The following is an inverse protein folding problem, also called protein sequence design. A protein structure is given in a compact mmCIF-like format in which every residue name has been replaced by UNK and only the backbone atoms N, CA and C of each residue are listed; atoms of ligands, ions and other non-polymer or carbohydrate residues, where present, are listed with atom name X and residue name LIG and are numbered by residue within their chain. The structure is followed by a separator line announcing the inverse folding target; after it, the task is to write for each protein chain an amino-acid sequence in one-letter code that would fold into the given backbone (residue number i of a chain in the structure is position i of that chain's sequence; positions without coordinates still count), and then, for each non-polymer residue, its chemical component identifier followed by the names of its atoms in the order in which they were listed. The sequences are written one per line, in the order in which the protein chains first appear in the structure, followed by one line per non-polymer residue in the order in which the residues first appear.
data_IF_871273403159
#
_entry.id   IF_871273403159
#
_cell.length_a   1.000
_cell.length_b   1.000
_cell.length_c   1.000
_cell.angle_alpha   90.00
_cell.angle_beta   90.00
_cell.angle_gamma   90.00
#
_symmetry.space_group_name_H-M   'P 1'
#
loop_
_entity.id
_entity.type
_entity.pdbx_description
1 polymer ?
#
# COMPACT_ATOMS: atom_id res chain seq x y z
N UNK A 1 -43.91 35.32 47.54
CA UNK A 1 -42.75 35.68 48.53
C UNK A 1 -41.96 34.57 48.50
N UNK A 2 -41.31 34.47 46.73
CA UNK A 2 -40.33 35.75 46.72
C UNK A 2 -38.88 35.92 47.42
N UNK A 3 -37.68 35.67 46.06
CA UNK A 3 -36.38 36.18 46.50
C UNK A 3 -35.54 35.07 45.35
N UNK A 4 -35.46 34.91 44.50
CA UNK A 4 -34.55 35.73 43.35
C UNK A 4 -33.12 35.38 43.38
N UNK A 5 -32.81 35.16 42.62
CA UNK A 5 -31.30 35.93 41.16
C UNK A 5 -30.15 36.60 42.78
N UNK A 6 -29.01 35.74 42.37
CA UNK A 6 -27.77 36.81 41.98
C UNK A 6 -27.24 36.28 40.93
N UNK A 7 -26.79 37.16 39.96
CA UNK A 7 -25.51 36.99 38.89
C UNK A 7 -24.39 37.69 39.17
N UNK A 8 -23.58 37.34 38.33
CA UNK A 8 -21.99 37.60 37.69
C UNK A 8 -20.98 37.88 38.61
N UNK A 9 -19.93 37.15 38.41
CA UNK A 9 -18.38 37.59 37.75
C UNK A 9 -18.17 36.91 36.43
N UNK A 10 -17.79 37.90 35.42
CA UNK A 10 -16.90 37.71 34.38
C UNK A 10 -15.32 38.22 34.75
N UNK A 11 -14.58 37.61 34.39
CA UNK A 11 -13.23 38.07 34.50
C UNK A 11 -12.87 37.76 32.95
N UNK A 12 -12.59 38.64 32.43
CA UNK A 12 -12.27 38.74 31.19
C UNK A 12 -10.68 39.03 30.82
N UNK A 13 -9.58 38.18 30.96
CA UNK A 13 -8.16 38.32 30.60
C UNK A 13 -8.20 37.89 29.01
N UNK A 14 -7.54 39.03 28.38
CA UNK A 14 -7.51 39.12 26.75
C UNK A 14 -5.96 38.74 26.35
N UNK A 15 -6.03 38.08 24.84
CA UNK A 15 -4.73 37.90 24.32
C UNK A 15 -3.92 36.84 24.17
N UNK A 16 -3.33 36.11 23.58
CA UNK A 16 -3.16 36.46 21.83
C UNK A 16 -3.14 35.43 21.15
N UNK A 17 -3.61 35.69 19.47
CA UNK A 17 -3.05 34.89 18.53
C UNK A 17 -2.32 33.87 18.22
N UNK A 18 -2.82 32.46 17.75
CA UNK A 18 -2.11 31.66 17.22
C UNK A 18 -2.98 30.64 16.04
N UNK A 19 -3.26 31.53 15.12
CA UNK A 19 -3.28 30.35 13.74
C UNK A 19 -1.92 29.70 13.55
N UNK A 20 -1.87 28.89 13.78
CA UNK A 20 -0.78 27.53 13.72
C UNK A 20 -1.65 27.20 11.99
N UNK A 21 -1.86 27.27 10.64
CA UNK A 21 -1.89 26.39 9.79
C UNK A 21 -0.50 25.55 10.29
N UNK A 22 -1.21 24.22 10.60
CA UNK A 22 -0.25 23.19 9.89
C UNK A 22 -1.06 22.13 9.58
N UNK A 23 -0.50 22.04 8.10
CA UNK A 23 -0.75 21.47 6.92
C UNK A 23 -0.52 19.78 7.49
N UNK A 24 -1.34 19.29 8.37
CA UNK A 24 -1.58 18.02 8.73
C UNK A 24 -0.58 17.05 7.28
N UNK A 25 0.26 16.52 7.47
CA UNK A 25 0.52 15.56 6.70
C UNK A 25 -0.38 14.33 7.01
N UNK A 26 -1.39 14.01 6.21
CA UNK A 26 -1.91 12.57 6.60
C UNK A 26 -0.29 11.89 6.81
N UNK A 27 -0.59 11.00 7.57
CA UNK A 27 -0.15 9.98 7.91
C UNK A 27 -1.01 8.75 7.33
N UNK A 28 -0.34 8.79 6.16
CA UNK A 28 -0.71 7.33 4.99
C UNK A 28 -0.53 6.06 6.09
N UNK A 29 -1.64 5.02 5.94
CA UNK A 29 -1.55 4.12 6.67
C UNK A 29 -0.70 2.87 6.09
N UNK A 30 0.07 2.01 6.35
CA UNK A 30 0.76 0.70 6.01
C UNK A 30 -0.27 0.14 4.75
N UNK A 31 -1.75 -0.01 5.33
CA UNK A 31 -2.60 -0.25 4.21
C UNK A 31 -3.10 0.46 3.20
N UNK A 32 -3.09 1.72 3.47
CA UNK A 32 -3.61 2.36 2.15
C UNK A 32 -2.14 3.06 1.07
N UNK A 33 -1.15 2.71 0.95
CA UNK A 33 -0.13 2.80 1.13
C UNK A 33 0.10 1.60 0.39
N UNK A 34 -0.18 0.43 0.78
CA UNK A 34 0.38 -0.67 -0.24
C UNK A 34 -0.99 -1.26 -1.51
N UNK A 35 -2.37 -0.45 -0.69
CA UNK A 35 -3.66 -0.71 -1.60
C UNK A 35 -2.96 0.25 -2.88
N UNK A 36 -2.47 1.67 -3.29
CA UNK A 36 -2.01 1.88 -4.07
C UNK A 36 -0.65 1.68 -4.39
N UNK A 37 0.24 0.74 -3.95
CA UNK A 37 1.16 0.29 -4.48
C UNK A 37 0.55 -1.01 -5.50
N UNK A 38 -0.61 -1.56 -5.52
CA UNK A 38 -0.93 -2.87 -5.96
C UNK A 38 -1.83 -2.03 -7.30
N UNK A 39 -2.32 -1.27 -6.79
CA UNK A 39 -2.87 -0.17 -8.21
C UNK A 39 -1.53 0.59 -9.13
N UNK A 40 -0.42 0.50 -8.41
CA UNK A 40 0.50 1.25 -9.52
C UNK A 40 1.31 0.15 -10.37
N UNK A 41 1.27 -1.36 -10.07
CA UNK A 41 1.93 -2.52 -10.16
C UNK A 41 0.97 -3.04 -11.01
N UNK A 42 -0.55 -3.09 -10.89
CA UNK A 42 -1.46 -3.51 -11.95
C UNK A 42 -1.63 -2.39 -12.87
N UNK A 43 -1.55 -1.30 -12.96
CA UNK A 43 -1.32 0.02 -13.92
C UNK A 43 -0.40 -0.32 -14.74
N UNK A 44 0.68 -0.33 -14.27
CA UNK A 44 2.08 -0.77 -14.79
C UNK A 44 2.02 -2.34 -15.82
N UNK A 45 1.61 -3.39 -15.02
CA UNK A 45 1.17 -4.37 -16.12
C UNK A 45 0.43 -4.70 -16.95
N UNK A 46 -0.71 -3.48 -17.12
CA UNK A 46 -1.89 -3.75 -17.84
C UNK A 46 -1.60 -2.58 -18.90
N UNK A 47 -0.55 -1.38 -18.93
CA UNK A 47 -0.20 -1.04 -19.90
C UNK A 47 0.46 -1.86 -20.59
N UNK A 48 1.33 -2.63 -20.26
CA UNK A 48 2.80 -3.42 -20.75
C UNK A 48 1.94 -4.76 -21.03
N UNK A 49 0.64 -5.18 -20.88
CA UNK A 49 0.13 -6.53 -21.76
C UNK A 49 0.63 -6.41 -22.90
N UNK A 50 0.76 -7.72 -24.08
CA UNK A 50 1.02 -8.08 -25.25
C UNK A 50 2.47 -7.70 -25.30
N UNK A 51 3.34 -7.23 -24.50
CA UNK A 51 4.43 -7.02 -24.70
C UNK A 51 5.56 -8.03 -24.28
N UNK A 52 7.00 -7.95 -24.71
CA UNK A 52 7.86 -9.17 -24.15
C UNK A 52 8.68 -8.21 -22.89
N UNK A 53 8.83 -9.06 -21.88
CA UNK A 53 8.37 -10.32 -21.27
C UNK A 53 7.36 -10.36 -20.77
N UNK A 54 6.66 -8.86 -20.63
CA UNK A 54 4.89 -9.09 -19.69
C UNK A 54 4.03 -9.57 -20.13
N UNK A 55 3.92 -9.69 -21.38
CA UNK A 55 2.60 -10.92 -21.78
C UNK A 55 2.94 -12.21 -21.32
N UNK A 56 4.11 -12.80 -21.40
CA UNK A 56 4.42 -13.98 -20.53
C UNK A 56 4.48 -13.90 -19.14
N UNK A 57 4.90 -13.30 -18.44
CA UNK A 57 4.52 -12.98 -16.82
C UNK A 57 3.33 -13.09 -16.47
N UNK A 58 2.17 -12.37 -17.35
CA UNK A 58 0.92 -12.21 -16.72
C UNK A 58 0.32 -13.69 -17.33
N UNK A 59 0.70 -14.53 -18.33
CA UNK A 59 -0.07 -15.81 -18.65
C UNK A 59 0.65 -16.91 -17.55
N UNK A 60 1.86 -17.08 -17.33
CA UNK A 60 2.36 -17.68 -17.03
C UNK A 60 2.03 -17.16 -14.83
N UNK A 61 1.21 -16.59 -14.68
CA UNK A 61 0.77 -15.87 -13.30
C UNK A 61 -0.60 -16.30 -13.46
N UNK A 62 -1.18 -16.13 -14.58
CA UNK A 62 -2.48 -16.82 -13.95
C UNK A 62 -2.70 -18.42 -14.33
N UNK A 63 -2.01 -18.70 -15.06
CA UNK A 63 -1.71 -20.51 -14.72
C UNK A 63 -0.91 -21.42 -13.46
N UNK A 64 0.06 -20.22 -13.25
CA UNK A 64 1.23 -20.83 -11.94
C UNK A 64 0.24 -20.37 -10.72
N UNK A 65 -0.05 -19.64 -10.53
CA UNK A 65 -0.40 -18.77 -8.89
C UNK A 65 -1.86 -18.26 -8.76
N UNK A 66 -2.26 -18.31 -10.45
CA UNK A 66 -3.56 -18.10 -10.25
C UNK A 66 -5.10 -18.32 -8.94
N UNK A 67 -4.83 -19.57 -8.57
CA UNK A 67 -5.15 -20.34 -7.75
C UNK A 67 -5.07 -20.00 -5.72
N UNK A 68 -3.73 -19.51 -5.84
CA UNK A 68 -2.67 -19.32 -4.58
C UNK A 68 -3.10 -17.84 -3.91
N UNK A 69 -3.52 -17.75 -2.95
CA UNK A 69 -3.03 -17.25 -1.64
C UNK A 69 -1.87 -16.73 -1.56
N UNK A 70 -1.61 -15.40 -1.91
CA UNK A 70 -0.14 -14.85 -1.95
C UNK A 70 -0.19 -13.83 -0.37
N UNK A 71 0.98 -14.55 0.60
CA UNK A 71 0.73 -13.60 2.07
C UNK A 71 1.84 -12.15 1.82
N UNK A 72 1.82 -11.34 1.82
CA UNK A 72 2.78 -10.11 1.61
C UNK A 72 3.41 -10.06 2.64
N UNK A 73 4.45 -9.97 3.20
CA UNK A 73 4.97 -9.28 4.21
C UNK A 73 5.64 -7.83 3.93
N UNK A 74 5.48 -6.90 4.82
CA UNK A 74 6.05 -5.23 4.48
C UNK A 74 6.98 -5.53 5.74
N UNK A 75 7.77 -5.01 5.35
CA UNK A 75 9.16 -5.47 6.26
C UNK A 75 9.42 -3.46 6.05
N UNK A 76 10.70 -3.15 7.68
CA UNK A 76 10.49 -1.80 8.13
C UNK A 76 12.25 -2.27 7.83
N UNK A 77 12.66 -1.77 9.03
CA UNK A 77 14.32 -1.78 9.67
C UNK A 77 14.37 -3.04 9.84
N UNK A 78 13.31 -3.97 10.69
CA UNK A 78 13.50 -5.27 11.05
C UNK A 78 13.50 -6.08 9.83
N UNK A 79 14.31 -7.11 9.31
CA UNK A 79 14.36 -7.71 8.41
C UNK A 79 13.29 -8.66 8.40
N UNK A 80 13.58 -9.42 9.96
CA UNK A 80 12.86 -10.49 10.47
C UNK A 80 11.94 -10.74 10.43
N UNK A 81 11.29 -9.80 11.17
CA UNK A 81 10.08 -9.41 11.75
C UNK A 81 9.05 -8.65 10.64
N UNK A 82 8.29 -8.96 9.84
CA UNK A 82 7.35 -7.98 9.07
C UNK A 82 6.81 -7.17 9.90
N UNK A 83 6.62 -5.78 9.30
CA UNK A 83 5.96 -4.83 10.52
C UNK A 83 4.62 -5.05 10.41
N UNK A 84 3.74 -5.66 8.85
CA UNK A 84 2.53 -5.88 8.57
C UNK A 84 2.39 -6.88 7.29
N UNK A 85 1.23 -7.21 7.36
CA UNK A 85 0.66 -8.34 6.52
C UNK A 85 -0.15 -8.04 5.40
N UNK A 86 0.00 -8.45 4.36
CA UNK A 86 -1.25 -8.66 3.37
C UNK A 86 -1.71 -9.78 2.74
N UNK A 87 -2.68 -9.98 2.43
CA UNK A 87 -3.01 -11.14 1.79
C UNK A 87 -3.67 -10.49 0.01
N UNK A 88 -2.53 -11.19 -0.92
CA UNK A 88 -2.90 -10.94 -2.30
C UNK A 88 -3.68 -11.96 -3.13
N UNK A 89 -4.55 -11.45 -3.73
CA UNK A 89 -4.65 -13.38 -4.98
C UNK A 89 -4.00 -12.16 -6.46
N UNK A 90 -3.73 -13.78 -7.31
CA UNK A 90 -3.24 -12.98 -8.38
C UNK A 90 -4.64 -13.52 -9.80
N UNK A 91 -5.22 -12.55 -10.27
CA UNK A 91 -6.45 -13.07 -11.26
C UNK A 91 -6.25 -12.33 -12.22
N UNK A 92 -6.93 -12.83 -13.24
CA UNK A 92 -6.53 -12.42 -14.98
C UNK A 92 -5.70 -11.19 -14.89
N UNK A 93 -4.67 -11.42 -14.43
CA UNK A 93 -3.26 -10.63 -14.84
C UNK A 93 -3.51 -9.64 -13.76
N UNK A 94 -3.89 -9.75 -13.07
CA UNK A 94 -4.16 -8.31 -11.58
C UNK A 94 -4.08 -8.83 -10.18
N UNK A 95 -2.92 -7.98 -9.22
CA UNK A 95 -2.94 -8.51 -8.05
C UNK A 95 -4.17 -7.40 -7.42
N UNK A 96 -5.04 -8.90 -6.38
CA UNK A 96 -6.29 -7.92 -6.06
C UNK A 96 -5.93 -7.99 -4.33
N UNK A 97 -6.45 -7.13 -3.18
CA UNK A 97 -6.24 -7.26 -2.02
C UNK A 97 -7.00 -7.56 -1.42
N UNK A 98 -6.87 -9.43 -1.01
CA UNK A 98 -8.30 -9.54 -0.30
C UNK A 98 -8.33 -9.56 1.41
N UNK A 99 -7.03 -9.00 2.07
CA UNK A 99 -7.33 -8.78 3.25
C UNK A 99 -6.23 -8.16 3.56
N UNK A 100 -6.15 -7.70 5.02
CA UNK A 100 -5.25 -6.82 6.02
C UNK A 100 -5.09 -7.68 7.13
N UNK A 101 -3.23 -8.06 7.34
CA UNK A 101 -3.06 -9.65 8.17
C UNK A 101 -2.32 -10.50 7.92
N UNK A 102 -1.74 -11.36 7.90
CA UNK A 102 -1.46 -12.97 7.53
C UNK A 102 -2.59 -14.41 7.46
N UNK A 103 -2.97 -15.28 6.94
CA UNK A 103 -3.68 -16.01 7.03
C UNK A 103 -3.35 -17.04 5.75
N UNK A 104 -2.92 -17.98 6.33
CA UNK A 104 -2.23 -19.48 5.67
C UNK A 104 -2.11 -19.29 4.35
N UNK A 105 -0.79 -18.39 3.97
CA UNK A 105 -0.46 -17.89 2.30
C UNK A 105 -0.29 -19.38 2.04
N UNK A 106 -0.19 -19.68 0.74
CA UNK A 106 0.19 -21.06 -0.14
C UNK A 106 1.47 -20.24 -1.11
N UNK A 107 2.19 -18.84 -0.75
CA UNK A 107 3.27 -18.11 -1.18
C UNK A 107 3.27 -17.10 -0.60
N UNK A 108 4.89 -16.53 -0.60
CA UNK A 108 5.22 -15.86 0.48
C UNK A 108 6.02 -15.04 -0.16
N UNK A 109 5.46 -13.40 -0.78
CA UNK A 109 6.20 -12.01 -0.84
C UNK A 109 6.64 -11.11 0.09
N UNK A 110 8.09 -11.17 -0.10
CA UNK A 110 8.45 -9.87 1.03
C UNK A 110 9.06 -8.76 0.22
N UNK A 111 8.68 -7.71 0.87
CA UNK A 111 8.39 -6.13 0.53
C UNK A 111 8.90 -5.30 1.70
N UNK A 112 9.25 -4.51 0.96
CA UNK A 112 9.86 -3.23 2.13
C UNK A 112 9.49 -1.53 2.03
N UNK A 113 8.64 -1.28 3.35
CA UNK A 113 7.68 -0.55 3.34
C UNK A 113 8.21 0.59 2.30
N UNK A 114 9.54 1.12 2.19
CA UNK A 114 10.01 2.06 2.12
C UNK A 114 10.29 2.42 0.04
N UNK A 115 10.40 0.85 -0.07
CA UNK A 115 10.35 0.43 -1.63
C UNK A 115 8.68 0.63 -1.49
N UNK A 116 7.35 0.32 -1.38
CA UNK A 116 6.14 0.66 -1.83
C UNK A 116 6.23 1.68 -1.64
N UNK A 117 6.87 2.94 -0.99
CA UNK A 117 6.68 3.80 -0.39
C UNK A 117 6.97 4.91 -2.14
N UNK A 118 8.23 4.41 -1.83
CA UNK A 118 9.02 5.25 -3.24
C UNK A 118 7.86 4.74 -4.38
N UNK A 119 7.55 3.56 -4.64
CA UNK A 119 6.40 3.33 -6.40
C UNK A 119 5.47 4.25 -5.86
N UNK A 120 4.75 4.35 -4.47
CA UNK A 120 3.63 5.21 -5.11
C UNK A 120 3.78 6.76 -4.64
N UNK A 121 4.88 6.99 -4.44
CA UNK A 121 5.71 8.58 -4.50
C UNK A 121 5.89 9.09 -6.05
N UNK A 122 6.38 7.83 -6.21
CA UNK A 122 6.66 8.14 -7.91
C UNK A 122 5.81 7.30 -9.22
N UNK A 123 5.14 6.80 -8.73
CA UNK A 123 3.83 6.19 -9.48
C UNK A 123 4.06 6.30 -11.36
N UNK A 124 4.03 7.62 -11.38
CA UNK A 124 4.35 8.05 -13.10
C UNK A 124 5.46 6.93 -13.52
N UNK A 125 6.76 7.12 -13.01
CA UNK A 125 8.09 6.95 -12.98
C UNK A 125 7.88 5.07 -13.72
N UNK A 126 7.53 4.56 -12.60
CA UNK A 126 6.86 3.25 -12.65
C UNK A 126 5.94 2.30 -13.48
N UNK A 127 5.30 3.54 -13.54
CA UNK A 127 3.83 2.77 -14.75
C UNK A 127 4.46 3.17 -16.50
N UNK A 128 5.23 4.23 -16.71
CA UNK A 128 5.95 4.23 -17.79
C UNK A 128 7.56 3.56 -17.92
N UNK A 129 8.14 3.15 -16.95
CA UNK A 129 9.12 1.88 -16.74
C UNK A 129 8.96 0.99 -15.93
N UNK A 130 8.40 0.22 -16.27
CA UNK A 130 7.80 -1.45 -15.24
C UNK A 130 9.02 -2.09 -14.81
N UNK A 131 10.06 -1.71 -15.72
CA UNK A 131 10.76 -2.58 -15.38
C UNK A 131 11.90 -2.48 -13.94
N UNK A 132 11.34 -0.79 -13.78
CA UNK A 132 12.27 -0.52 -12.33
C UNK A 132 11.24 -1.32 -11.31
N UNK A 133 10.03 -1.84 -11.41
CA UNK A 133 9.19 -2.54 -10.04
C UNK A 133 10.00 -3.86 -10.12
N UNK A 134 10.11 -4.18 -8.97
CA UNK A 134 10.91 -5.57 -8.57
C UNK A 134 9.90 -6.52 -8.82
N UNK A 135 9.84 -7.23 -9.95
CA UNK A 135 9.27 -8.09 -10.33
C UNK A 135 9.47 -9.65 -10.57
N UNK A 136 11.24 -9.84 -9.66
CA UNK A 136 11.89 -10.79 -9.41
C UNK A 136 10.92 -11.91 -8.78
N UNK A 137 10.19 -11.59 -7.72
CA UNK A 137 9.34 -12.54 -7.04
C UNK A 137 8.54 -13.17 -7.86
N UNK A 138 7.87 -12.24 -8.66
CA UNK A 138 6.80 -13.16 -9.45
C UNK A 138 7.92 -14.00 -10.48
N UNK A 139 8.42 -13.39 -11.19
CA UNK A 139 9.16 -14.57 -12.03
C UNK A 139 9.86 -15.31 -11.47
N UNK A 140 10.45 -15.83 -10.39
CA UNK A 140 10.52 -16.63 -9.61
C UNK A 140 9.97 -17.77 -9.09
N UNK A 141 8.07 -17.06 -8.83
CA UNK A 141 7.21 -17.44 -8.17
C UNK A 141 6.71 -18.50 -9.49
N UNK A 142 6.54 -18.09 -10.99
CA UNK A 142 6.42 -18.87 -12.13
C UNK A 142 7.62 -19.54 -13.05
N UNK A 143 8.32 -19.58 -12.52
CA UNK A 143 9.94 -20.51 -13.11
C UNK A 143 10.72 -19.58 -14.27
N UNK A 144 10.40 -18.19 -14.16
CA UNK A 144 11.17 -17.55 -15.14
C UNK A 144 12.44 -16.97 -14.25
N UNK A 145 13.32 -17.28 -14.37
CA UNK A 145 15.14 -16.98 -13.93
C UNK A 145 15.83 -16.42 -14.94
#
# INVERSE_FOLDING_TARGET
MDKQATQTHQDSTHVTTSEGDSGGVEVSTTEAVFTEYINVLNQALGENRGSFPYDQLIRLGDTLIGDKRIGVGVFKEDADNPHDWFMVQFEDGTFELMKHGKSDPDLIWKTQSSYIEDVVQNSSEYIEQPSRIDLGWLKQAVGMA
#
